data_IF_829914318084
#
_entry.id   IF_829914318084
#
_cell.length_a   1.000
_cell.length_b   1.000
_cell.length_c   1.000
_cell.angle_alpha   90.00
_cell.angle_beta   90.00
_cell.angle_gamma   90.00
#
_symmetry.space_group_name_H-M   'P 1'
#
loop_
_entity.id
_entity.type
_entity.pdbx_description
1 polymer ?
#
# COMPACT_ATOMS: atom_id res chain seq x y z
N UNK A 1 21.27 -2.48 -15.67
CA UNK A 1 19.70 -1.71 -15.32
C UNK A 1 20.53 -0.74 -14.14
N UNK A 2 20.61 0.55 -14.14
CA UNK A 2 20.58 1.98 -13.58
C UNK A 2 20.31 1.57 -12.65
N UNK A 3 20.11 1.97 -11.05
CA UNK A 3 19.60 2.44 -10.01
C UNK A 3 19.98 3.04 -9.46
N UNK A 4 19.15 4.15 -10.02
CA UNK A 4 19.46 5.70 -9.25
C UNK A 4 19.01 5.94 -7.81
N UNK A 5 19.71 6.29 -6.90
CA UNK A 5 19.48 6.53 -5.65
C UNK A 5 18.97 8.08 -5.47
N UNK A 6 17.38 8.07 -4.80
CA UNK A 6 17.16 9.70 -4.57
C UNK A 6 16.89 9.78 -2.93
N UNK A 7 17.63 10.87 -2.02
CA UNK A 7 17.34 10.72 -0.85
C UNK A 7 16.08 11.52 -0.70
N UNK A 8 15.15 10.80 0.08
CA UNK A 8 13.69 11.10 0.01
C UNK A 8 13.46 11.19 1.86
N UNK A 9 13.18 12.11 2.38
CA UNK A 9 13.42 12.07 3.46
C UNK A 9 14.20 11.47 4.86
N UNK A 10 15.55 11.83 4.29
CA UNK A 10 16.78 11.31 4.27
C UNK A 10 17.11 9.90 4.66
N UNK A 11 16.51 8.83 3.79
CA UNK A 11 16.29 7.41 3.34
C UNK A 11 16.68 7.79 1.57
N UNK A 12 17.92 6.61 1.71
CA UNK A 12 18.24 6.60 0.19
C UNK A 12 16.99 5.18 -0.63
N UNK A 13 15.75 5.78 -1.75
CA UNK A 13 15.11 5.01 -1.90
C UNK A 13 15.49 4.92 -3.21
N UNK A 14 15.24 3.80 -3.74
CA UNK A 14 16.22 3.01 -4.88
C UNK A 14 14.72 3.13 -5.84
N UNK A 15 15.26 3.69 -7.17
CA UNK A 15 14.13 3.36 -8.23
C UNK A 15 14.74 3.17 -9.39
N UNK A 16 14.76 2.71 -10.70
CA UNK A 16 15.35 2.40 -12.02
C UNK A 16 15.02 3.45 -12.63
N UNK A 17 15.69 3.60 -13.81
CA UNK A 17 14.96 4.59 -15.00
C UNK A 17 13.68 4.65 -15.64
N UNK A 18 13.06 3.37 -15.15
CA UNK A 18 11.68 3.77 -15.46
C UNK A 18 10.63 4.19 -14.47
N UNK A 19 11.12 4.33 -13.67
CA UNK A 19 10.66 4.87 -12.56
C UNK A 19 9.30 4.21 -10.71
N UNK A 20 9.71 3.03 -11.16
CA UNK A 20 9.34 2.20 -10.60
C UNK A 20 10.77 1.46 -9.46
N UNK A 21 9.57 1.47 -8.01
CA UNK A 21 10.32 1.09 -6.98
C UNK A 21 10.17 -0.39 -5.87
N UNK A 22 10.85 -0.74 -5.10
CA UNK A 22 10.70 -1.65 -4.39
C UNK A 22 9.92 -1.81 -3.28
N UNK A 23 7.98 -1.61 -3.63
CA UNK A 23 7.59 -1.25 -2.15
C UNK A 23 7.29 -2.12 -0.91
N UNK A 24 8.41 -3.23 -1.39
CA UNK A 24 8.22 -4.37 -0.31
C UNK A 24 9.62 -3.68 0.68
N UNK A 25 10.71 -3.30 0.13
CA UNK A 25 12.18 -2.85 1.16
C UNK A 25 11.94 -2.14 1.63
N UNK A 26 10.84 -0.84 1.12
CA UNK A 26 10.46 0.43 1.35
C UNK A 26 9.67 0.28 2.96
N UNK A 27 8.77 -0.82 3.04
CA UNK A 27 7.80 -0.72 3.99
C UNK A 27 8.54 -1.32 5.30
N UNK A 28 9.66 -2.47 4.66
CA UNK A 28 10.80 -3.54 6.31
C UNK A 28 11.02 -1.71 6.47
N UNK A 29 11.83 -0.80 5.96
CA UNK A 29 12.18 0.25 6.72
C UNK A 29 11.53 0.92 7.74
N UNK A 30 10.55 0.93 7.69
CA UNK A 30 9.33 1.73 8.39
C UNK A 30 8.70 0.71 8.94
N UNK A 31 9.10 -0.43 9.74
CA UNK A 31 8.71 -1.65 10.67
C UNK A 31 7.31 -1.53 10.12
N UNK A 32 6.48 -1.39 8.68
CA UNK A 32 5.56 -1.78 8.23
C UNK A 32 5.62 -3.16 7.38
N UNK A 33 4.56 -4.30 7.58
CA UNK A 33 4.22 -4.98 6.61
C UNK A 33 3.05 -4.84 5.76
N UNK A 34 3.81 -5.36 4.55
CA UNK A 34 2.91 -5.03 3.33
C UNK A 34 1.64 -6.02 3.88
N UNK A 35 1.37 -7.16 3.94
CA UNK A 35 0.07 -7.17 4.51
C UNK A 35 -0.60 -6.83 5.33
N UNK A 36 -0.37 -6.07 6.82
CA UNK A 36 -0.71 -4.93 7.68
C UNK A 36 -1.33 -3.85 6.44
N UNK A 37 -0.94 -3.33 5.36
CA UNK A 37 -1.26 -2.48 4.51
C UNK A 37 -3.04 -2.74 4.05
N UNK A 38 -3.28 -3.75 3.91
CA UNK A 38 -4.89 -4.48 3.12
C UNK A 38 -5.51 -4.53 4.81
N UNK A 39 -4.59 -4.51 6.29
CA UNK A 39 -5.49 -4.25 7.12
C UNK A 39 -5.81 -2.99 8.19
N UNK A 40 -5.03 -2.18 7.08
CA UNK A 40 -5.45 -0.56 7.50
C UNK A 40 -6.72 -0.27 7.17
N UNK A 41 -7.54 0.43 8.08
CA UNK A 41 -8.84 0.93 7.62
C UNK A 41 -9.09 1.63 6.80
N UNK A 42 -7.95 2.55 6.75
CA UNK A 42 -8.59 3.16 5.59
C UNK A 42 -8.00 3.02 3.94
N UNK A 43 -7.76 2.08 4.09
CA UNK A 43 -7.18 1.17 2.79
C UNK A 43 -8.94 -0.14 2.44
N UNK A 44 -9.13 -0.18 3.68
CA UNK A 44 -10.65 -1.07 3.31
C UNK A 44 -11.87 -0.37 2.99
N UNK A 45 -11.80 0.93 3.50
CA UNK A 45 -12.84 1.83 3.21
C UNK A 45 -12.65 2.54 1.78
N UNK A 46 -10.70 1.89 1.27
CA UNK A 46 -10.88 2.89 -0.15
C UNK A 46 -11.22 2.01 -0.65
N UNK A 47 -11.59 0.21 -0.62
CA UNK A 47 -11.59 -0.65 -1.44
C UNK A 47 -13.20 -1.46 -1.37
N UNK A 48 -13.68 -0.67 0.02
CA UNK A 48 -15.31 -0.64 0.18
C UNK A 48 -16.12 0.22 -1.47
N UNK A 49 -15.32 1.92 -1.13
CA UNK A 49 -16.02 2.69 -1.87
C UNK A 49 -15.32 2.11 -3.54
N UNK A 50 -14.81 2.18 -4.04
CA UNK A 50 -14.28 0.96 -4.87
C UNK A 50 -15.18 0.13 -5.49
N UNK A 51 -15.50 -0.56 -4.49
CA UNK A 51 -16.58 -1.63 -4.77
C UNK A 51 -17.95 -1.41 -5.49
N UNK A 52 -18.29 -0.23 -4.11
CA UNK A 52 -20.01 0.44 -4.89
C UNK A 52 -20.20 1.54 -5.81
N UNK A 53 -18.52 2.22 -6.57
CA UNK A 53 -18.56 2.81 -8.02
C UNK A 53 -18.67 1.66 -8.78
N UNK A 54 -17.84 0.30 -8.75
CA UNK A 54 -18.01 -0.62 -9.94
C UNK A 54 -19.30 -1.18 -10.12
N UNK A 55 -19.69 -1.63 -8.89
CA UNK A 55 -20.81 -2.50 -8.60
C UNK A 55 -22.17 -1.58 -9.14
N UNK A 56 -21.95 -0.79 -8.47
CA UNK A 56 -23.06 0.48 -8.47
C UNK A 56 -23.81 0.15 -7.28
N UNK A 57 -23.64 -1.03 -6.15
CA UNK A 57 -24.31 -1.55 -5.24
C UNK A 57 -23.44 -1.54 -3.68
N UNK A 58 -24.28 -1.69 -2.74
CA UNK A 58 -23.48 -0.86 -1.76
C UNK A 58 -22.46 -2.10 -1.33
N UNK A 59 -21.31 -2.00 -1.05
CA UNK A 59 -20.37 -3.08 -0.86
C UNK A 59 -21.10 -3.75 0.38
N UNK A 60 -20.43 -4.78 0.10
CA UNK A 60 -21.11 -6.11 1.05
C UNK A 60 -19.47 -7.02 1.75
N UNK A 61 -18.39 -6.35 1.84
CA UNK A 61 -17.42 -5.98 2.71
C UNK A 61 -17.59 -5.48 3.78
N UNK A 62 -17.76 -6.41 5.33
CA UNK A 62 -18.21 -6.39 6.56
C UNK A 62 -17.67 -6.51 7.23
N UNK A 63 -16.39 -6.96 7.60
CA UNK A 63 -15.67 -7.22 8.76
C UNK A 63 -14.41 -6.17 8.45
N UNK A 64 -14.91 -5.53 9.90
CA UNK A 64 -13.34 -4.41 10.40
C UNK A 64 -12.46 -4.67 11.55
N UNK A 65 -12.40 -6.09 11.94
CA UNK A 65 -11.63 -6.53 13.31
C UNK A 65 -12.22 -7.71 13.35
N UNK A 66 -11.07 -9.06 12.68
CA UNK A 66 -11.06 -10.46 13.20
C UNK A 66 -9.34 -9.98 13.34
N UNK A 67 -8.73 -9.59 14.11
CA UNK A 67 -7.02 -9.19 14.24
C UNK A 67 -7.36 -9.71 15.78
N UNK A 68 -6.81 -10.98 16.05
CA UNK A 68 -6.07 -11.74 16.93
C UNK A 68 -4.54 -10.63 17.23
#
# INVERSE_FOLDING_TARGET
MNIVPLNYKGEAIRFNTDGWINATDIAKRFGKRLDHWLSNAETLEYVRALDEVYSGEPSKILHTRDSG
#
